data_IF_409323592919
#
_entry.id   IF_409323592919
#
_cell.length_a   1.000
_cell.length_b   1.000
_cell.length_c   1.000
_cell.angle_alpha   90.00
_cell.angle_beta   90.00
_cell.angle_gamma   90.00
#
_symmetry.space_group_name_H-M   'P 1'
#
loop_
_entity.id
_entity.type
_entity.pdbx_description
1 polymer ?
#
# COMPACT_ATOMS: atom_id res chain seq x y z
N UNK A 1 -19.17 -11.92 -14.91
CA UNK A 1 -19.77 -11.11 -14.52
C UNK A 1 -18.97 -9.64 -14.11
N UNK A 2 -19.13 -8.65 -14.20
CA UNK A 2 -18.12 -7.64 -13.92
C UNK A 2 -18.33 -6.68 -12.78
N UNK A 3 -17.84 -6.66 -11.85
CA UNK A 3 -17.63 -5.60 -10.65
C UNK A 3 -16.85 -4.77 -10.71
N UNK A 4 -17.30 -3.64 -10.61
CA UNK A 4 -16.72 -1.98 -10.51
C UNK A 4 -15.48 -2.02 -9.75
N UNK A 5 -14.51 -2.45 -8.91
CA UNK A 5 -14.33 -2.66 -8.09
C UNK A 5 -13.42 -1.44 -7.06
N UNK A 6 -12.45 -0.38 -8.68
CA UNK A 6 -12.11 0.70 -8.60
C UNK A 6 -13.44 1.82 -8.06
N UNK A 7 -14.74 1.82 -8.77
CA UNK A 7 -15.67 2.48 -7.83
C UNK A 7 -16.40 2.72 -6.43
N UNK A 8 -16.09 0.83 -6.37
CA UNK A 8 -16.57 0.40 -5.07
C UNK A 8 -15.99 0.75 -4.43
N UNK A 9 -14.34 1.34 -3.94
CA UNK A 9 -13.61 1.32 -3.44
C UNK A 9 -13.24 3.18 -3.05
N UNK A 10 -14.10 3.42 -3.91
CA UNK A 10 -14.38 4.89 -4.21
C UNK A 10 -15.82 5.47 -3.68
N UNK A 11 -16.48 4.81 -3.10
CA UNK A 11 -18.26 5.43 -2.81
C UNK A 11 -17.86 6.13 -1.74
N UNK A 12 -18.31 7.34 -2.15
CA UNK A 12 -18.37 8.46 -0.60
C UNK A 12 -19.50 8.28 0.27
N UNK A 13 -20.31 7.32 0.22
CA UNK A 13 -21.55 7.18 1.13
C UNK A 13 -20.86 5.98 2.05
N UNK A 14 -19.93 5.33 1.89
CA UNK A 14 -18.98 3.97 2.51
C UNK A 14 -17.98 4.52 3.10
N UNK A 15 -16.96 5.54 2.36
CA UNK A 15 -15.62 5.92 2.75
C UNK A 15 -15.61 7.16 3.11
N UNK A 16 -17.05 8.32 3.02
CA UNK A 16 -16.88 9.27 3.35
C UNK A 16 -16.45 10.32 2.41
N UNK A 17 -16.31 11.74 2.98
CA UNK A 17 -15.80 12.58 1.79
C UNK A 17 -14.75 12.59 1.17
N UNK A 18 -13.61 11.98 1.37
CA UNK A 18 -12.07 11.73 1.16
C UNK A 18 -11.78 10.06 0.78
N UNK A 19 -12.52 9.61 0.17
CA UNK A 19 -11.92 7.80 -0.31
C UNK A 19 -10.69 7.63 -1.07
N UNK A 20 -9.90 9.15 -1.39
CA UNK A 20 -8.59 8.61 -2.53
C UNK A 20 -7.83 9.03 -1.39
N UNK A 21 -7.96 9.66 -0.31
CA UNK A 21 -6.55 9.55 0.86
C UNK A 21 -6.71 8.26 1.42
N UNK A 22 -5.78 8.34 1.89
CA UNK A 22 -4.51 6.86 2.98
C UNK A 22 -5.25 7.63 4.80
N UNK A 23 -6.21 6.84 5.01
CA UNK A 23 -6.69 7.33 6.56
C UNK A 23 -6.16 5.63 7.52
N UNK A 24 -5.71 5.84 7.29
CA UNK A 24 -5.27 4.31 8.05
C UNK A 24 -6.22 3.72 9.29
N UNK A 25 -6.46 4.81 10.25
CA UNK A 25 -7.63 4.77 11.18
C UNK A 25 -8.72 4.39 11.03
N UNK A 26 -9.10 4.36 9.62
CA UNK A 26 -10.78 4.33 9.43
C UNK A 26 -11.20 3.43 9.69
N UNK A 27 -10.61 1.72 9.30
CA UNK A 27 -11.36 0.47 10.14
C UNK A 27 -10.65 0.22 11.41
N UNK A 28 -10.10 1.11 12.49
CA UNK A 28 -10.46 1.47 13.58
C UNK A 28 -11.59 1.69 13.86
N UNK A 29 -11.69 3.05 13.70
CA UNK A 29 -13.24 3.87 14.24
C UNK A 29 -14.63 3.43 13.38
N UNK A 30 -14.27 2.63 12.64
CA UNK A 30 -15.42 2.16 11.98
C UNK A 30 -15.28 0.50 11.42
N UNK A 31 -15.11 -0.36 12.70
CA UNK A 31 -15.38 -1.88 11.79
C UNK A 31 -15.85 -2.84 11.41
N UNK A 32 -16.99 -1.90 11.32
CA UNK A 32 -18.21 -2.10 10.54
C UNK A 32 -17.27 -2.27 8.91
N UNK A 33 -16.79 -1.64 8.37
CA UNK A 33 -16.16 -1.54 6.50
C UNK A 33 -15.71 -2.53 6.61
N UNK A 34 -15.27 -3.37 7.63
CA UNK A 34 -14.54 -4.76 7.00
C UNK A 34 -15.98 -5.67 6.18
N UNK A 35 -16.84 -5.54 7.04
CA UNK A 35 -17.84 -6.14 5.88
C UNK A 35 -18.92 -5.75 5.04
N UNK A 36 -18.63 -4.28 4.23
CA UNK A 36 -18.62 -3.38 3.77
C UNK A 36 -18.70 -4.10 2.80
N UNK A 37 -19.85 -4.12 1.49
CA UNK A 37 -20.05 -4.67 -0.04
C UNK A 37 -19.29 -3.81 -1.03
N UNK A 38 -18.81 -3.04 -0.32
CA UNK A 38 -17.32 -1.83 -1.06
C UNK A 38 -16.49 -2.68 -0.89
N UNK A 39 -16.46 -2.89 0.49
CA UNK A 39 -14.93 -3.57 0.31
C UNK A 39 -14.46 -5.01 0.06
N UNK A 40 -13.46 -5.28 -1.03
CA UNK A 40 -13.59 -5.97 -1.70
C UNK A 40 -11.82 -6.21 -2.29
N UNK A 41 -11.02 -6.38 -1.31
CA UNK A 41 -9.54 -6.23 -1.98
C UNK A 41 -8.96 -7.50 -2.43
N UNK A 42 -9.87 -8.86 -1.90
CA UNK A 42 -9.85 -10.18 -2.66
C UNK A 42 -10.87 -10.94 -3.46
N UNK A 43 -11.39 -9.84 -3.95
CA UNK A 43 -12.86 -10.65 -4.97
C UNK A 43 -13.98 -10.67 -3.64
N UNK A 44 -14.54 -11.72 -4.28
CA UNK A 44 -15.92 -12.52 -3.42
C UNK A 44 -17.02 -13.07 -3.99
N UNK A 45 -17.45 -14.13 -3.13
CA UNK A 45 -18.56 -15.30 -3.61
C UNK A 45 -17.17 -16.38 -3.84
N UNK A 46 -17.52 -16.99 -5.34
CA UNK A 46 -16.70 -17.91 -6.30
C UNK A 46 -15.70 -17.56 -6.34
N UNK A 47 -15.34 -16.53 -6.59
CA UNK A 47 -13.96 -15.64 -7.37
C UNK A 47 -12.90 -14.88 -6.36
N UNK A 48 -13.79 -15.32 -4.46
CA UNK A 48 -12.73 -15.21 -3.42
C UNK A 48 -11.00 -15.64 -3.78
N UNK A 49 -10.33 -15.03 -3.51
CA UNK A 49 -8.70 -15.16 -3.40
C UNK A 49 -8.59 -16.35 -2.59
N UNK A 50 -7.77 -17.77 -2.92
CA UNK A 50 -7.96 -18.85 -1.90
C UNK A 50 -6.49 -18.73 -0.74
N UNK A 51 -5.73 -17.32 -1.14
CA UNK A 51 -4.32 -16.75 -1.02
C UNK A 51 -4.76 -15.85 0.24
N UNK A 52 -6.16 -15.30 0.45
CA UNK A 52 -5.81 -13.99 1.04
C UNK A 52 -5.63 -13.99 2.58
N UNK A 53 -5.53 -15.20 2.99
CA UNK A 53 -5.01 -15.21 4.91
C UNK A 53 -3.84 -15.34 4.60
N UNK A 54 -2.95 -16.05 3.45
CA UNK A 54 -1.61 -16.08 3.67
C UNK A 54 -0.72 -14.86 2.78
N UNK A 55 -1.46 -14.12 2.00
CA UNK A 55 -1.04 -12.94 1.55
C UNK A 55 -1.17 -11.90 2.62
N UNK A 56 -2.38 -11.49 3.69
CA UNK A 56 -2.32 -11.02 5.41
C UNK A 56 -1.43 -11.19 5.77
N UNK A 57 -0.91 -12.56 6.19
CA UNK A 57 -0.23 -13.04 7.26
C UNK A 57 1.38 -12.46 6.64
N UNK A 58 1.94 -12.55 5.34
CA UNK A 58 3.46 -12.33 4.57
C UNK A 58 2.95 -10.80 4.58
N UNK A 59 2.55 -10.26 4.06
CA UNK A 59 2.36 -8.41 4.41
C UNK A 59 2.10 -7.95 5.66
N UNK A 60 1.69 -8.87 6.48
CA UNK A 60 2.25 -8.54 8.10
C UNK A 60 3.62 -8.80 8.54
N UNK A 61 3.88 -10.11 8.78
CA UNK A 61 5.21 -10.09 8.70
C UNK A 61 6.35 -9.64 8.24
N UNK A 62 6.41 -9.07 6.73
CA UNK A 62 7.12 -8.11 6.12
C UNK A 62 7.11 -6.78 6.69
N UNK A 63 6.12 -6.44 7.10
CA UNK A 63 5.56 -5.10 7.28
C UNK A 63 6.23 -4.70 8.76
N UNK A 64 6.03 -5.91 9.39
CA UNK A 64 6.61 -6.01 10.80
C UNK A 64 8.00 -6.08 11.03
N UNK A 65 8.75 -7.22 10.10
CA UNK A 65 10.11 -7.35 9.92
C UNK A 65 11.03 -6.01 9.49
N UNK A 66 10.28 -5.11 8.51
CA UNK A 66 10.73 -3.71 7.85
C UNK A 66 10.78 -3.06 8.88
N UNK A 67 9.36 -2.85 10.20
CA UNK A 67 9.29 -1.43 10.99
C UNK A 67 10.18 -1.81 12.46
N UNK A 68 10.76 -3.38 12.41
CA UNK A 68 11.12 -3.61 13.71
C UNK A 68 12.88 -3.78 13.63
N UNK A 69 13.01 -3.98 12.80
CA UNK A 69 14.47 -4.22 12.21
C UNK A 69 15.09 -3.26 11.68
N UNK A 70 14.80 -2.76 11.15
CA UNK A 70 15.58 -1.34 10.35
C UNK A 70 14.95 -0.04 10.35
N UNK A 71 15.96 0.93 9.95
CA UNK A 71 15.26 2.46 10.28
C UNK A 71 14.91 2.61 8.98
N UNK A 72 13.99 3.41 8.29
CA UNK A 72 13.67 3.67 7.35
C UNK A 72 13.36 4.93 7.09
N UNK A 73 14.53 5.42 5.70
CA UNK A 73 14.11 6.47 5.22
C UNK A 73 14.05 7.03 4.23
N UNK A 74 13.69 7.83 3.12
CA UNK A 74 13.53 7.88 1.93
C UNK A 74 14.50 8.61 0.84
N UNK A 75 15.73 8.26 -0.02
CA UNK A 75 16.22 8.88 -0.16
C UNK A 75 15.59 9.61 -1.94
N UNK A 76 15.55 10.79 -1.28
CA UNK A 76 14.80 12.06 -2.15
C UNK A 76 15.61 12.29 -3.52
N UNK A 77 17.02 12.11 -3.46
CA UNK A 77 18.01 12.54 -4.54
C UNK A 77 18.03 11.28 -5.29
N UNK A 78 18.25 9.79 -4.80
CA UNK A 78 18.45 8.79 -5.76
C UNK A 78 16.80 8.61 -6.59
N UNK A 79 16.01 8.71 -5.79
CA UNK A 79 14.63 8.53 -6.43
C UNK A 79 14.08 9.62 -7.32
N UNK A 80 14.73 11.35 -7.19
CA UNK A 80 14.89 12.09 -8.38
C UNK A 80 15.67 11.58 -9.21
N UNK A 81 16.89 10.90 -9.31
CA UNK A 81 17.49 10.22 -10.56
C UNK A 81 17.24 9.15 -10.93
N UNK A 82 16.51 8.14 -10.43
CA UNK A 82 15.90 7.18 -11.28
C UNK A 82 14.38 7.67 -11.61
N UNK A 83 13.79 8.38 -11.50
CA UNK A 83 12.66 9.00 -12.19
C UNK A 83 13.22 10.08 -13.38
N UNK A 84 14.43 10.02 -13.76
CA UNK A 84 14.73 11.22 -14.53
C UNK A 84 15.06 12.54 -14.36
N UNK A 85 15.28 12.41 -13.15
CA UNK A 85 15.98 13.98 -12.82
C UNK A 85 14.67 15.32 -13.27
N UNK A 86 13.49 15.22 -13.87
CA UNK A 86 12.34 15.99 -14.57
C UNK A 86 11.54 16.42 -13.13
N UNK A 87 11.75 15.94 -12.11
CA UNK A 87 10.58 16.11 -11.15
C UNK A 87 11.04 17.34 -10.53
N UNK A 88 12.30 17.30 -10.09
CA UNK A 88 13.00 18.82 -8.96
C UNK A 88 12.32 18.74 -7.66
N UNK A 89 11.93 17.63 -7.34
CA UNK A 89 11.01 17.31 -6.15
C UNK A 89 12.09 17.83 -4.80
N UNK A 90 11.43 18.64 -3.72
CA UNK A 90 12.33 18.69 -2.45
C UNK A 90 12.07 17.90 -1.69
N UNK A 91 10.70 16.97 -1.75
CA UNK A 91 10.05 15.57 -0.76
C UNK A 91 9.74 14.72 -1.84
N UNK A 92 9.28 13.52 -1.44
CA UNK A 92 9.11 12.50 -1.67
C UNK A 92 7.71 12.57 -2.09
N UNK A 93 7.24 12.33 -3.20
CA UNK A 93 6.01 12.59 -4.04
C UNK A 93 5.28 10.56 -3.74
N UNK A 94 4.02 10.50 -3.63
CA UNK A 94 3.64 9.06 -3.64
C UNK A 94 2.82 8.81 -5.54
N UNK A 95 3.84 7.65 -5.94
CA UNK A 95 3.78 7.37 -6.84
C UNK A 95 2.19 7.21 -7.75
N UNK A 96 2.47 7.80 -9.19
CA UNK A 96 1.57 8.10 -9.80
C UNK A 96 0.72 6.54 -10.51
N UNK A 97 -0.85 6.81 -9.77
CA UNK A 97 -1.66 5.42 -10.21
C UNK A 97 -1.57 5.16 -12.07
N UNK A 98 -1.02 3.94 -12.92
CA UNK A 98 -1.17 3.76 -13.92
C UNK A 98 -2.72 3.22 -14.42
N UNK A 99 -3.51 4.18 -14.43
CA UNK A 99 -5.01 3.77 -15.35
C UNK A 99 -4.72 3.17 -16.86
N UNK A 100 -3.71 3.60 -16.97
CA UNK A 100 -3.62 2.76 -18.97
C UNK A 100 -3.44 1.91 -19.25
N UNK A 101 -3.62 1.35 -18.10
CA UNK A 101 -3.39 -0.63 -17.84
C UNK A 101 -3.95 -0.87 -17.35
N UNK A 102 -5.46 -2.27 -17.74
CA UNK A 102 -6.25 -3.11 -17.34
C UNK A 102 -5.77 -3.01 -15.66
N UNK A 103 -5.84 -3.94 -14.32
CA UNK A 103 -5.12 -4.28 -13.58
C UNK A 103 -6.54 -5.02 -12.89
N UNK A 104 -6.97 -6.49 -12.68
CA UNK A 104 -7.62 -7.23 -11.86
C UNK A 104 -7.23 -7.35 -10.69
N UNK A 105 -5.70 -6.64 -10.28
CA UNK A 105 -5.49 -6.75 -9.04
C UNK A 105 -4.57 -5.71 -8.49
N UNK A 106 -3.55 -5.55 -7.53
CA UNK A 106 -2.65 -4.44 -7.51
C UNK A 106 -1.89 -3.92 -8.16
N UNK A 107 -2.64 -2.68 -8.42
CA UNK A 107 -2.25 -1.59 -9.74
C UNK A 107 -0.93 -1.54 -9.38
N UNK A 108 0.25 -1.25 -10.12
CA UNK A 108 1.72 -0.25 -10.25
C UNK A 108 1.35 0.96 -10.65
N UNK A 109 2.12 1.84 -10.23
CA UNK A 109 2.83 2.70 -10.86
C UNK A 109 3.07 3.20 -11.98
N UNK A 110 2.98 4.19 -12.69
CA UNK A 110 3.81 4.56 -13.77
C UNK A 110 5.58 4.01 -14.10
N UNK A 111 6.08 3.35 -14.36
CA UNK A 111 7.20 2.73 -14.12
C UNK A 111 8.52 4.00 -14.59
N UNK A 112 8.10 5.13 -14.34
CA UNK A 112 9.15 6.38 -13.87
C UNK A 112 8.45 7.07 -12.63
N UNK A 113 7.73 6.41 -11.88
CA UNK A 113 7.17 7.11 -10.76
C UNK A 113 7.52 6.02 -9.33
N UNK A 114 9.06 5.51 -9.77
CA UNK A 114 9.33 5.10 -8.44
C UNK A 114 10.14 5.74 -6.87
N UNK A 115 9.65 5.03 -6.01
CA UNK A 115 10.24 5.68 -4.79
C UNK A 115 11.45 4.59 -3.65
N UNK A 116 12.54 5.10 -3.31
CA UNK A 116 13.91 4.65 -3.62
C UNK A 116 14.09 4.46 -1.78
N UNK A 117 13.94 3.52 -1.21
CA UNK A 117 14.23 3.45 0.11
C UNK A 117 15.28 3.21 0.74
N UNK A 118 16.41 3.78 1.70
CA UNK A 118 17.73 3.62 2.60
C UNK A 118 17.13 2.74 3.95
N UNK A 119 17.32 1.21 3.94
CA UNK A 119 17.35 0.74 5.00
C UNK A 119 18.32 0.69 5.90
N UNK A 120 18.12 0.88 6.79
CA UNK A 120 19.67 0.71 7.94
C UNK A 120 19.20 0.11 8.79
N UNK A 121 19.92 -0.95 9.62
CA UNK A 121 19.56 -1.71 10.41
C UNK A 121 19.65 -0.98 11.83
N UNK A 122 18.51 -1.27 12.58
CA UNK A 122 18.13 -1.08 13.93
C UNK A 122 19.26 -1.98 15.12
N UNK A 123 20.25 -0.74 16.03
CA UNK A 123 20.76 -1.72 16.53
C UNK A 123 20.28 -1.60 18.07
N UNK A 124 19.11 -1.64 17.94
CA UNK A 124 18.61 -2.51 19.26
C UNK A 124 17.99 -3.84 18.94
N UNK A 125 17.32 -4.10 17.56
CA UNK A 125 16.63 -5.15 17.15
C UNK A 125 18.11 -6.38 17.25
N UNK A 126 19.35 -6.29 17.58
CA UNK A 126 20.54 -7.24 17.52
C UNK A 126 20.24 -7.45 19.32
N UNK A 127 20.11 -6.67 19.72
CA UNK A 127 20.25 -7.42 21.27
C UNK A 127 18.94 -8.19 21.53
N UNK A 128 17.64 -8.46 21.00
CA UNK A 128 16.77 -9.31 21.30
C UNK A 128 16.43 -10.77 20.57
N UNK A 129 17.57 -10.62 19.41
CA UNK A 129 17.62 -12.15 18.92
C UNK A 129 18.56 -12.64 19.55
N UNK A 130 19.52 -12.91 20.53
CA UNK A 130 19.80 -13.77 20.81
C UNK A 130 19.07 -14.35 22.55
N UNK A 131 18.50 -13.98 22.55
CA UNK A 131 17.69 -14.39 24.10
C UNK A 131 16.68 -15.20 23.64
#
# INVERSE_FOLDING_TARGET
>A
MLVPFHQLHRNRDVWGADPSKVHPDRFLSNPKLLNSKSYRPFGGGSTLCPGRNLARRIIGFAVAGLVTRYEIHIDVEKTNKANGGRRGLKAPVFPRFNHSKPNPGASLPFGNDDVIFLLKERKDAISQAFL
#
